data_IF_806241072348
#
_entry.id   IF_806241072348
#
_cell.length_a   1.000
_cell.length_b   1.000
_cell.length_c   1.000
_cell.angle_alpha   90.00
_cell.angle_beta   90.00
_cell.angle_gamma   90.00
#
_symmetry.space_group_name_H-M   'P 1'
#
loop_
_entity.id
_entity.type
_entity.pdbx_description
1 polymer ?
#
# COMPACT_ATOMS: atom_id res chain seq x y z
N UNK A 1 1.11 -6.10 21.06
CA UNK A 1 1.98 -6.67 19.75
C UNK A 1 1.65 -5.72 18.84
N UNK A 2 2.15 -4.96 18.13
CA UNK A 2 2.06 -4.02 16.97
C UNK A 2 2.99 -4.48 16.38
N UNK A 3 1.93 -5.73 15.43
CA UNK A 3 2.60 -6.45 14.00
C UNK A 3 3.01 -5.07 13.21
N UNK A 4 4.22 -4.96 12.93
CA UNK A 4 4.70 -3.90 12.29
C UNK A 4 3.74 -4.14 10.73
N UNK A 5 3.33 -3.15 10.27
CA UNK A 5 2.37 -3.16 9.14
C UNK A 5 3.73 -3.53 7.69
N UNK A 6 3.47 -5.05 7.01
CA UNK A 6 4.23 -5.52 6.03
C UNK A 6 3.78 -4.33 4.64
N UNK A 7 5.21 -4.27 3.91
CA UNK A 7 4.71 -3.38 2.60
C UNK A 7 3.46 -4.70 1.98
N UNK A 8 2.74 -3.61 1.82
CA UNK A 8 2.15 -3.97 0.47
C UNK A 8 2.45 -4.49 -0.70
N UNK A 9 1.92 -5.63 -1.18
CA UNK A 9 2.51 -5.72 -2.52
C UNK A 9 1.90 -5.39 -3.87
N UNK A 10 2.59 -4.57 -4.98
CA UNK A 10 2.11 -4.37 -6.36
C UNK A 10 1.24 -5.27 -6.55
N UNK A 11 0.27 -4.71 -7.34
CA UNK A 11 -0.68 -5.47 -7.93
C UNK A 11 0.15 -5.90 -9.25
N UNK A 12 0.03 -6.77 -10.11
CA UNK A 12 0.40 -7.10 -11.57
C UNK A 12 -0.28 -6.23 -12.57
N UNK A 13 0.45 -5.56 -13.63
CA UNK A 13 -0.65 -4.78 -14.40
C UNK A 13 -1.29 -5.68 -15.41
N UNK A 14 -1.36 -6.97 -15.52
CA UNK A 14 -2.74 -7.73 -15.49
C UNK A 14 -3.97 -7.83 -14.46
N UNK A 15 -3.63 -7.35 -13.17
CA UNK A 15 -5.22 -7.70 -12.27
C UNK A 15 -5.73 -6.11 -12.41
N UNK A 16 -5.09 -5.06 -12.76
CA UNK A 16 -5.51 -3.98 -13.57
C UNK A 16 -6.45 -4.29 -14.89
N UNK A 17 -7.73 -3.99 -15.00
CA UNK A 17 -8.35 -4.12 -16.40
C UNK A 17 -8.26 -3.27 -17.53
N UNK A 18 -6.55 -3.03 -17.50
CA UNK A 18 -5.59 -2.67 -19.00
C UNK A 18 -5.97 -1.25 -19.55
N UNK A 19 -6.93 -0.23 -18.59
CA UNK A 19 -7.05 1.11 -18.86
C UNK A 19 -8.04 1.87 -18.25
N UNK A 20 -8.50 1.57 -16.91
CA UNK A 20 -8.82 2.39 -15.77
C UNK A 20 -10.57 2.40 -16.09
N UNK A 21 -10.94 0.79 -17.18
CA UNK A 21 -12.22 0.86 -16.94
C UNK A 21 -13.26 0.46 -15.54
N UNK A 22 -12.08 -0.46 -14.75
CA UNK A 22 -12.79 -1.00 -13.64
C UNK A 22 -12.39 -0.14 -12.48
N UNK A 23 -13.71 0.35 -11.90
CA UNK A 23 -13.78 0.94 -10.48
C UNK A 23 -14.66 0.29 -9.86
N UNK A 24 -13.89 -0.10 -8.16
CA UNK A 24 -12.37 0.50 -7.86
C UNK A 24 -11.47 -0.28 -8.80
N UNK A 25 -9.98 0.39 -8.95
CA UNK A 25 -9.36 -0.45 -9.41
C UNK A 25 -8.45 -0.55 -8.41
N UNK A 26 -7.67 -1.56 -8.72
CA UNK A 26 -6.49 -2.36 -7.79
C UNK A 26 -5.68 -1.91 -7.39
N UNK A 27 -5.53 -0.98 -7.94
CA UNK A 27 -3.49 0.06 -7.45
C UNK A 27 -4.16 1.31 -7.01
N UNK A 28 -5.89 1.71 -6.55
CA UNK A 28 -6.30 2.59 -5.24
C UNK A 28 -6.23 1.64 -3.98
N UNK A 29 -6.51 0.74 -4.19
CA UNK A 29 -6.36 -0.39 -2.62
C UNK A 29 -5.11 -0.20 -2.40
N UNK A 30 -4.37 -0.70 -3.32
CA UNK A 30 -2.60 -0.57 -3.06
C UNK A 30 -2.12 0.58 -2.87
N UNK A 31 -2.44 1.32 -3.34
CA UNK A 31 -1.94 2.94 -2.94
C UNK A 31 -2.37 3.49 -1.45
N UNK A 32 -3.64 3.26 -0.95
CA UNK A 32 -4.63 3.40 -0.19
C UNK A 32 -3.15 2.70 1.30
N UNK A 33 -3.00 0.83 1.12
CA UNK A 33 -2.46 0.28 1.94
C UNK A 33 -0.82 1.08 2.10
N UNK A 34 -0.41 1.24 0.25
CA UNK A 34 1.08 1.46 0.77
C UNK A 34 1.08 3.05 1.22
N UNK A 35 0.20 4.05 1.42
CA UNK A 35 -0.01 5.16 2.41
C UNK A 35 0.32 4.72 3.78
N UNK A 36 -0.54 3.95 4.80
CA UNK A 36 -0.52 3.45 5.80
C UNK A 36 0.72 2.93 6.26
N UNK A 37 1.55 2.06 5.37
CA UNK A 37 2.31 1.73 5.66
C UNK A 37 3.30 2.25 5.74
N UNK A 38 3.66 3.58 4.88
CA UNK A 38 4.94 4.65 4.45
C UNK A 38 4.56 5.82 6.10
N UNK A 39 3.55 6.18 6.22
CA UNK A 39 2.69 6.84 7.74
C UNK A 39 3.62 6.05 8.94
N UNK A 40 3.40 4.39 9.50
CA UNK A 40 3.43 3.26 10.55
C UNK A 40 5.24 3.23 10.21
N UNK A 41 6.05 3.04 8.55
CA UNK A 41 7.24 3.18 8.68
C UNK A 41 8.16 4.63 9.06
N UNK A 42 7.67 5.28 8.60
CA UNK A 42 8.01 6.85 9.34
C UNK A 42 7.61 6.97 10.85
N UNK A 43 6.66 6.88 11.41
CA UNK A 43 6.70 7.02 13.11
C UNK A 43 7.49 5.74 13.43
N UNK A 44 7.82 4.37 13.75
CA UNK A 44 8.81 3.85 13.59
C UNK A 44 9.97 4.38 13.44
N UNK A 45 10.86 4.86 12.47
CA UNK A 45 11.80 5.61 12.55
C UNK A 45 11.79 6.16 12.98
N UNK A 46 11.45 7.29 13.07
CA UNK A 46 10.86 8.26 14.24
C UNK A 46 11.21 7.86 15.92
N UNK A 47 10.59 6.73 16.06
CA UNK A 47 10.51 6.34 17.51
C UNK A 47 12.10 5.56 17.95
N UNK A 48 12.95 5.67 16.27
CA UNK A 48 14.18 4.61 16.86
C UNK A 48 15.40 5.47 16.41
N UNK A 49 14.95 6.62 16.59
CA UNK A 49 15.90 7.62 16.58
C UNK A 49 16.32 8.35 18.22
#
# INVERSE_FOLDING_TARGET
MTEPLEKPIAPADDDCCGGGACNPCVWDHYYEELQKWRIEQAEIREQQE
#
